data_IF_318981643357
#
_entry.id   IF_318981643357
#
_cell.length_a   1.000
_cell.length_b   1.000
_cell.length_c   1.000
_cell.angle_alpha   90.00
_cell.angle_beta   90.00
_cell.angle_gamma   90.00
#
_symmetry.space_group_name_H-M   'P 1'
#
loop_
_entity.id
_entity.type
_entity.pdbx_description
1 polymer ?
#
# COMPACT_ATOMS: atom_id res chain seq x y z
N UNK A 1 -4.61 8.80 -6.97
CA UNK A 1 -3.24 9.56 -7.26
C UNK A 1 -3.04 10.36 -8.02
N UNK A 2 -2.08 11.31 -7.70
CA UNK A 2 -2.21 12.51 -9.06
C UNK A 2 -0.92 12.46 -9.74
N UNK A 3 -0.60 12.01 -11.03
CA UNK A 3 0.55 11.89 -11.43
C UNK A 3 1.09 12.63 -12.42
N UNK A 4 1.63 13.49 -12.47
CA UNK A 4 2.08 14.01 -14.14
C UNK A 4 2.41 13.08 -15.01
N UNK A 5 1.59 13.59 -16.46
CA UNK A 5 1.58 12.82 -17.05
C UNK A 5 2.71 11.99 -17.97
N UNK A 6 3.74 12.54 -17.77
CA UNK A 6 5.19 12.28 -18.02
C UNK A 6 5.66 11.10 -16.98
N UNK A 7 5.10 10.92 -15.57
CA UNK A 7 5.83 10.28 -14.96
C UNK A 7 4.58 9.10 -14.43
N UNK A 8 3.47 8.94 -14.85
CA UNK A 8 2.47 8.10 -15.12
C UNK A 8 3.31 6.17 -15.62
N UNK A 9 2.63 5.88 -14.57
CA UNK A 9 3.01 4.46 -15.27
C UNK A 9 4.35 4.06 -14.67
N UNK A 10 5.02 5.02 -13.81
CA UNK A 10 6.43 4.95 -13.83
C UNK A 10 6.84 3.92 -12.15
N UNK A 11 5.71 3.95 -11.68
CA UNK A 11 5.78 3.02 -10.57
C UNK A 11 5.81 3.86 -8.96
N UNK A 12 5.77 5.72 -9.18
CA UNK A 12 5.93 6.14 -8.38
C UNK A 12 4.48 6.38 -7.03
N UNK A 13 3.46 5.91 -8.16
CA UNK A 13 2.35 5.89 -6.91
C UNK A 13 2.26 4.62 -5.91
N UNK A 14 2.47 3.47 -6.30
CA UNK A 14 2.78 2.66 -4.80
C UNK A 14 4.25 2.62 -4.06
N UNK A 15 5.11 3.41 -4.68
CA UNK A 15 6.17 4.08 -3.51
C UNK A 15 5.68 5.13 -2.91
N UNK A 16 4.98 6.19 -3.15
CA UNK A 16 4.78 7.01 -2.65
C UNK A 16 3.47 6.58 -1.47
N UNK A 17 2.64 5.74 -1.56
CA UNK A 17 2.08 5.47 -0.91
C UNK A 17 2.34 4.43 -0.20
N UNK A 18 3.70 3.43 -0.19
CA UNK A 18 4.52 2.77 0.57
C UNK A 18 5.10 3.67 2.06
N UNK A 19 5.65 4.70 1.02
CA UNK A 19 6.71 6.02 2.04
C UNK A 19 5.80 6.38 3.00
N UNK A 20 4.77 7.18 2.54
CA UNK A 20 3.39 7.90 3.29
C UNK A 20 2.78 7.06 4.68
N UNK A 21 2.34 5.33 4.30
CA UNK A 21 2.38 4.81 5.06
C UNK A 21 3.20 4.85 6.34
N UNK A 22 4.32 4.00 5.88
CA UNK A 22 5.63 4.04 6.72
C UNK A 22 5.73 4.79 7.41
N UNK A 23 5.69 6.35 6.92
CA UNK A 23 5.61 7.92 7.64
C UNK A 23 5.01 7.88 8.89
N UNK A 24 3.40 7.59 8.28
CA UNK A 24 2.28 7.67 9.77
C UNK A 24 2.41 6.38 10.31
N UNK A 25 2.80 5.10 10.13
CA UNK A 25 3.44 3.87 11.12
C UNK A 25 4.22 4.03 12.33
N UNK A 26 5.12 5.05 11.74
CA UNK A 26 6.48 5.22 13.04
C UNK A 26 6.60 6.83 13.80
N UNK A 27 5.41 7.54 12.95
CA UNK A 27 5.48 9.21 13.45
C UNK A 27 3.76 9.18 14.11
N UNK A 28 2.88 8.82 13.69
CA UNK A 28 1.65 8.89 14.66
C UNK A 28 1.86 8.30 16.18
N UNK A 29 1.07 8.85 16.88
CA UNK A 29 0.99 8.72 18.17
C UNK A 29 0.35 7.44 18.41
N UNK A 30 -0.67 7.30 17.59
CA UNK A 30 -1.96 6.33 17.64
C UNK A 30 -1.52 5.30 16.35
N UNK A 31 -1.78 4.14 16.82
CA UNK A 31 -1.73 2.95 15.83
C UNK A 31 -3.10 3.23 15.36
N UNK A 32 -2.81 3.12 13.61
CA UNK A 32 -4.14 3.01 12.94
C UNK A 32 -4.60 1.52 12.95
N UNK A 33 -5.91 1.55 12.83
CA UNK A 33 -6.44 0.31 12.81
C UNK A 33 -7.12 -0.07 11.74
N UNK A 34 -8.06 0.84 11.01
CA UNK A 34 -8.43 0.48 9.59
C UNK A 34 -7.52 1.28 8.61
N UNK A 35 -7.28 1.05 7.07
CA UNK A 35 -7.19 1.66 5.94
C UNK A 35 -7.88 1.22 5.25
N UNK A 36 -8.58 2.32 4.57
CA UNK A 36 -9.58 1.92 3.09
C UNK A 36 -8.71 3.17 2.07
N UNK A 37 -8.98 2.52 0.46
CA UNK A 37 -8.73 3.47 -0.29
C UNK A 37 -9.87 3.48 -0.82
N UNK A 38 -10.54 4.54 -1.30
CA UNK A 38 -11.79 5.10 -1.76
C UNK A 38 -11.26 5.42 -3.05
N UNK A 39 -11.97 4.33 -4.35
CA UNK A 39 -11.60 4.81 -5.53
C UNK A 39 -12.85 4.92 -6.30
N UNK A 40 -12.91 5.83 -7.61
CA UNK A 40 -13.64 6.38 -8.30
C UNK A 40 -14.31 4.70 -9.38
N UNK A 41 -15.06 4.54 -9.69
CA UNK A 41 -14.95 3.41 -10.51
C UNK A 41 -14.68 3.44 -12.16
N UNK A 42 -14.60 5.06 -12.37
CA UNK A 42 -14.20 5.20 -14.00
C UNK A 42 -12.26 5.16 -13.61
N UNK A 43 -12.14 5.26 -12.28
CA UNK A 43 -10.22 5.20 -12.77
C UNK A 43 -9.74 3.98 -12.68
N UNK A 44 -9.57 3.79 -13.67
CA UNK A 44 -9.16 2.16 -14.06
C UNK A 44 -7.86 2.35 -14.23
N UNK A 45 -6.83 3.25 -13.90
CA UNK A 45 -5.27 3.23 -13.19
C UNK A 45 -5.39 2.81 -11.94
N UNK A 46 -6.06 3.20 -11.02
CA UNK A 46 -6.03 3.32 -9.45
C UNK A 46 -6.87 1.77 -9.09
N UNK A 47 -7.46 1.48 -10.16
CA UNK A 47 -8.58 0.19 -9.55
C UNK A 47 -7.41 -1.17 -9.96
N UNK A 48 -6.51 -1.06 -11.67
CA UNK A 48 -5.64 -1.60 -11.62
C UNK A 48 -4.06 -1.81 -10.88
N UNK A 49 -4.23 -0.96 -9.88
CA UNK A 49 -3.46 -0.96 -9.33
C UNK A 49 -3.61 -1.29 -7.61
N UNK A 50 -4.56 -0.57 -7.15
CA UNK A 50 -5.24 -1.12 -5.92
C UNK A 50 -5.20 -2.68 -6.17
N UNK A 51 -6.20 -3.13 -6.91
CA UNK A 51 -6.66 -5.09 -7.40
C UNK A 51 -5.93 -5.47 -7.56
N UNK A 52 -5.11 -5.50 -8.73
CA UNK A 52 -4.14 -6.18 -9.63
C UNK A 52 -2.86 -6.02 -9.00
N UNK A 53 -2.02 -4.94 -8.96
CA UNK A 53 -0.98 -4.81 -8.60
C UNK A 53 -0.79 -4.74 -6.94
N UNK A 54 -1.39 -4.62 -5.98
CA UNK A 54 -1.10 -4.60 -5.00
C UNK A 54 -2.25 -5.34 -3.89
N UNK A 55 -2.41 -6.11 -4.87
CA UNK A 55 -3.73 -7.27 -4.41
C UNK A 55 -4.54 -6.83 -2.93
N UNK A 56 -5.36 -5.50 -2.87
CA UNK A 56 -5.88 -4.62 -1.94
C UNK A 56 -7.20 -5.40 -2.59
N UNK A 57 -7.91 -5.83 -1.59
CA UNK A 57 -9.42 -6.56 -1.43
C UNK A 57 -10.32 -5.41 -1.65
N UNK A 58 -11.21 -5.75 -2.78
CA UNK A 58 -13.09 -4.88 -2.36
C UNK A 58 -13.42 -5.11 -1.59
N UNK A 59 -13.68 -4.09 -0.48
CA UNK A 59 -14.56 -4.54 0.90
C UNK A 59 -16.11 -4.04 0.00
N UNK A 60 -16.21 -2.83 -0.46
CA UNK A 60 -17.43 -2.40 -0.94
C UNK A 60 -17.95 -1.68 -1.96
N UNK A 61 -18.60 -1.46 -3.26
CA UNK A 61 -19.05 -1.10 -3.94
C UNK A 61 -20.48 -0.25 -3.91
N UNK A 62 -20.28 1.24 -4.09
CA UNK A 62 -21.49 2.24 -4.19
C UNK A 62 -21.65 3.10 -5.45
N UNK A 63 -22.26 2.10 -6.13
CA UNK A 63 -23.10 2.78 -7.78
C UNK A 63 -23.76 3.79 -7.27
N UNK A 64 -24.14 4.17 -6.45
CA UNK A 64 -24.54 5.75 -6.34
C UNK A 64 -23.43 7.23 -6.50
N UNK A 65 -22.49 6.88 -5.76
CA UNK A 65 -21.32 6.94 -5.35
C UNK A 65 -19.82 7.28 -6.65
N UNK A 66 -20.60 6.07 -7.77
CA UNK A 66 -19.60 5.50 -9.13
C UNK A 66 -18.52 5.27 -8.10
N UNK A 67 -18.56 4.51 -7.07
CA UNK A 67 -16.74 4.70 -5.78
C UNK A 67 -16.88 2.88 -5.53
N UNK A 68 -15.65 2.76 -5.42
CA UNK A 68 -15.15 1.48 -5.40
C UNK A 68 -14.51 1.05 -3.72
N UNK A 69 -14.40 0.60 -2.60
CA UNK A 69 -13.79 0.93 -1.39
C UNK A 69 -12.76 -0.62 -1.31
N UNK A 70 -11.21 0.05 -1.18
CA UNK A 70 -10.24 -1.42 -1.32
C UNK A 70 -9.97 -1.16 0.10
N UNK A 71 -9.61 -2.49 0.73
CA UNK A 71 -8.80 -2.53 1.64
C UNK A 71 -7.35 -3.39 1.62
N UNK A 72 -6.41 -3.17 2.82
CA UNK A 72 -5.20 -3.95 2.39
C UNK A 72 -5.66 -5.58 2.58
N UNK A 73 -4.91 -6.27 2.20
CA UNK A 73 -5.22 -7.79 2.48
C UNK A 73 -5.13 -8.28 3.70
N UNK A 74 -5.55 -9.20 3.91
CA UNK A 74 -5.95 -9.98 5.42
C UNK A 74 -4.20 -10.26 6.03
N UNK A 75 -3.66 -10.54 5.64
CA UNK A 75 -2.08 -10.73 5.40
C UNK A 75 -1.51 -9.20 6.52
N UNK A 76 -2.10 -8.20 5.96
CA UNK A 76 -1.61 -6.42 6.70
C UNK A 76 -2.43 -6.71 8.12
N UNK A 77 -3.34 -7.24 8.34
CA UNK A 77 -3.82 -7.33 9.55
C UNK A 77 -3.46 -8.17 10.58
N UNK A 78 -3.01 -8.17 12.06
CA UNK A 78 -2.68 -9.05 13.07
C UNK A 78 -4.17 -9.68 13.32
N UNK A 79 -3.74 -11.55 13.64
CA UNK A 79 -4.81 -12.10 14.05
C UNK A 79 -5.49 -11.48 15.72
N UNK A 80 -4.52 -11.03 15.87
CA UNK A 80 -4.88 -11.14 17.75
C UNK A 80 -5.58 -9.37 17.85
N UNK A 81 -6.40 -9.58 17.46
CA UNK A 81 -7.13 -8.65 17.93
C UNK A 81 -8.93 -8.70 18.79
N UNK A 82 -8.35 -9.66 19.80
CA UNK A 82 -9.03 -9.67 20.90
C UNK A 82 -8.95 -8.71 22.07
N UNK A 83 -10.08 -7.80 22.44
CA UNK A 83 -9.98 -6.63 23.18
C UNK A 83 -9.57 -7.12 24.50
N UNK A 84 -7.99 -7.87 24.92
CA UNK A 84 -7.80 -8.36 26.32
C UNK A 84 -6.49 -8.88 26.08
N UNK A 85 -5.37 -7.46 26.11
CA UNK A 85 -4.26 -8.22 26.96
C UNK A 85 -4.01 -6.39 27.34
N UNK A 86 -3.82 -6.05 28.70
CA UNK A 86 -3.24 -5.49 29.38
C UNK A 86 -1.10 -5.61 29.72
N UNK A 87 -0.91 -6.44 28.37
CA UNK A 87 0.53 -6.85 28.81
C UNK A 87 1.26 -6.65 27.12
N UNK A 88 1.73 -5.51 26.37
CA UNK A 88 2.60 -5.14 25.81
C UNK A 88 2.77 -5.89 24.35
N UNK A 89 1.67 -6.38 23.97
CA UNK A 89 1.66 -7.16 23.00
C UNK A 89 2.39 -6.26 21.80
N UNK A 90 3.08 -6.10 20.69
CA UNK A 90 3.50 -5.57 19.63
C UNK A 90 2.34 -5.32 18.63
N UNK A 91 1.06 -4.06 18.78
CA UNK A 91 0.15 -4.43 17.73
C UNK A 91 0.77 -4.17 16.68
N UNK A 92 0.96 -4.66 15.56
CA UNK A 92 1.40 -3.89 14.31
C UNK A 92 0.41 -3.24 13.88
N UNK A 93 1.14 -1.97 13.32
CA UNK A 93 0.72 -0.45 13.08
C UNK A 93 0.09 -1.37 11.39
N UNK A 94 -1.41 -1.17 10.96
CA UNK A 94 -1.90 -1.67 9.81
C UNK A 94 -1.09 -0.46 8.98
N UNK A 95 -0.64 0.62 8.70
CA UNK A 95 -0.18 1.86 8.21
C UNK A 95 1.44 1.26 7.68
N UNK A 96 2.26 0.46 8.83
CA UNK A 96 3.70 -0.23 8.55
C UNK A 96 3.43 -1.46 8.04
N UNK A 97 1.95 -2.21 8.56
CA UNK A 97 2.25 -4.21 7.40
C UNK A 97 1.81 -3.71 6.39
N UNK A 98 0.75 -2.92 5.82
CA UNK A 98 0.60 -2.28 4.49
C UNK A 98 1.37 -1.87 3.72
N UNK A 99 2.45 -0.78 4.35
CA UNK A 99 3.56 -0.37 3.51
C UNK A 99 4.91 -1.50 3.45
N UNK A 100 5.13 -2.33 4.17
CA UNK A 100 5.84 -3.32 3.83
C UNK A 100 5.30 -4.42 2.94
N UNK A 101 3.87 -4.52 2.81
CA UNK A 101 3.01 -5.36 1.81
C UNK A 101 3.69 -5.24 0.45
N UNK A 102 3.29 -3.58 0.49
CA UNK A 102 3.18 -2.76 -1.01
C UNK A 102 4.57 -3.31 -1.81
N UNK A 103 5.50 -2.86 -0.44
CA UNK A 103 7.45 -2.89 -1.01
C UNK A 103 7.21 -4.07 -1.43
N UNK A 104 7.07 -5.46 -0.73
CA UNK A 104 7.04 -6.39 -1.15
C UNK A 104 6.59 -7.06 -2.40
N UNK A 105 5.40 -6.48 -2.92
CA UNK A 105 4.33 -6.05 -4.02
C UNK A 105 5.32 -5.90 -4.97
N UNK A 106 6.25 -5.10 -4.82
CA UNK A 106 6.64 -4.30 -5.64
C UNK A 106 8.05 -5.05 -5.77
N UNK A 107 8.28 -5.55 -5.20
CA UNK A 107 9.77 -6.31 -5.30
C UNK A 107 9.63 -7.58 -6.22
N UNK A 108 8.31 -8.33 -6.27
CA UNK A 108 8.06 -9.60 -5.83
C UNK A 108 7.17 -9.94 -7.82
N UNK A 109 6.35 -8.95 -8.04
CA UNK A 109 5.87 -9.08 -9.29
C UNK A 109 6.08 -7.60 -9.87
N UNK A 110 7.36 -8.41 -10.97
CA UNK A 110 7.90 -7.29 -12.10
C UNK A 110 7.03 -7.08 -12.64
N UNK A 111 6.92 -5.52 -12.10
CA UNK A 111 5.93 -4.55 -12.67
C UNK A 111 6.79 -4.49 -13.98
N UNK A 112 5.74 -4.98 -14.97
CA UNK A 112 6.00 -4.69 -16.23
C UNK A 112 5.93 -2.80 -16.69
N UNK A 113 7.08 -2.43 -16.23
CA UNK A 113 7.34 -0.76 -15.67
C UNK A 113 7.48 -0.99 -18.09
N UNK A 114 6.24 -0.41 -18.25
CA UNK A 114 7.13 0.09 -19.64
C UNK A 114 8.51 0.68 -19.30
N UNK A 115 9.35 0.72 -20.43
CA UNK A 115 11.03 1.26 -19.92
C UNK A 115 10.76 3.00 -20.02
N UNK A 116 10.37 3.20 -19.06
CA UNK A 116 10.97 4.99 -18.80
C UNK A 116 12.49 4.58 -18.32
N UNK A 117 13.44 5.43 -18.51
CA UNK A 117 14.40 5.55 -18.32
C UNK A 117 15.15 5.74 -17.01
N UNK A 118 14.40 5.07 -15.91
CA UNK A 118 14.11 4.44 -14.61
C UNK A 118 13.90 3.28 -14.41
N UNK A 119 14.98 2.00 -14.01
CA UNK A 119 14.90 0.78 -13.72
C UNK A 119 15.82 1.03 -11.95
N UNK A 120 14.92 0.44 -11.29
CA UNK A 120 15.65 0.52 -10.11
C UNK A 120 16.81 -0.37 -9.94
N UNK A 121 17.75 -0.43 -9.87
CA UNK A 121 18.65 -1.21 -9.41
C UNK A 121 18.46 -2.07 -8.43
N UNK A 122 19.00 -3.39 -8.13
CA UNK A 122 19.09 -4.53 -7.21
C UNK A 122 19.49 -3.22 -5.97
N UNK A 123 20.47 -2.69 -6.37
CA UNK A 123 20.94 -1.91 -4.78
C UNK A 123 20.99 -0.67 -4.21
N UNK A 124 19.30 -0.24 -4.85
CA UNK A 124 18.47 0.71 -4.32
C UNK A 124 17.26 -0.45 -3.71
N UNK A 125 16.59 -1.27 -4.21
CA UNK A 125 16.17 -2.25 -3.22
C UNK A 125 16.68 -2.59 -2.47
N UNK A 126 17.74 -2.84 -2.45
CA UNK A 126 18.10 -3.27 -0.84
C UNK A 126 18.65 -2.15 0.28
N UNK A 127 19.05 -1.29 -0.45
CA UNK A 127 18.78 0.00 0.01
C UNK A 127 17.66 0.30 0.82
N UNK A 128 16.72 0.57 0.12
CA UNK A 128 14.88 0.02 1.29
C UNK A 128 15.22 -0.57 2.16
N UNK A 129 15.01 -2.04 1.31
CA UNK A 129 15.26 -2.80 2.76
C UNK A 129 15.74 -3.16 4.01
N UNK A 130 17.18 -1.87 3.85
CA UNK A 130 18.16 -2.17 4.87
C UNK A 130 17.42 -0.69 5.61
N UNK A 131 16.11 0.72 5.40
CA UNK A 131 15.62 1.35 5.79
C UNK A 131 14.76 0.53 6.99
N UNK A 132 14.23 -0.58 6.49
CA UNK A 132 12.70 -1.21 6.80
C UNK A 132 12.83 -1.77 7.95
N UNK A 133 14.21 -2.19 8.25
CA UNK A 133 14.82 -2.90 9.71
C UNK A 133 15.09 -2.17 11.18
#
# INVERSE_FOLDING_TARGET
MLAEERTRGQGLAPEALATFLEYIGRNLPYKLCSLVAKVSMDNEPSIRLFRGRLGFVERNRCNVFKQIEFIPPPECYDPETDYSSAHGGKFRNIASSTAQWIVQQMATKRFEFQPSHWSYEEADLNLWRGSLS
#
